data_IF_751645890599
#
_entry.id   IF_751645890599
#
_cell.length_a   1.000
_cell.length_b   1.000
_cell.length_c   1.000
_cell.angle_alpha   90.00
_cell.angle_beta   90.00
_cell.angle_gamma   90.00
#
_symmetry.space_group_name_H-M   'P 1'
#
loop_
_entity.id
_entity.type
_entity.pdbx_description
1 polymer ?
#
# COMPACT_ATOMS: atom_id res chain seq x y z
N UNK A 1 -26.10 2.43 8.94
CA UNK A 1 -24.67 2.00 8.73
C UNK A 1 -23.84 2.47 9.44
N UNK A 2 -22.52 1.96 10.41
CA UNK A 2 -21.04 2.38 11.60
C UNK A 2 -20.33 2.97 9.89
N UNK A 3 -19.65 4.18 10.01
CA UNK A 3 -18.56 4.55 9.75
C UNK A 3 -17.67 4.26 10.50
N UNK A 4 -16.20 4.48 9.76
CA UNK A 4 -15.14 3.93 10.02
C UNK A 4 -13.75 4.20 9.57
N UNK A 5 -12.83 4.53 10.11
CA UNK A 5 -11.60 4.74 9.22
C UNK A 5 -10.69 3.96 9.44
N UNK A 6 -10.33 3.05 8.09
CA UNK A 6 -9.47 2.04 7.85
C UNK A 6 -8.16 2.11 7.69
N UNK A 7 -6.98 2.44 8.34
CA UNK A 7 -5.85 2.50 8.15
C UNK A 7 -4.92 1.77 7.83
N UNK A 8 -3.94 1.83 6.74
CA UNK A 8 -3.38 0.92 6.80
C UNK A 8 -1.88 1.35 6.32
N UNK A 9 -0.97 0.73 7.13
CA UNK A 9 0.69 0.88 6.95
C UNK A 9 1.90 0.18 6.55
N UNK A 10 1.85 0.55 5.23
CA UNK A 10 3.19 -0.14 4.04
C UNK A 10 4.10 0.21 5.24
N UNK A 11 4.93 -1.22 5.17
CA UNK A 11 6.14 -0.95 6.10
C UNK A 11 7.33 -1.83 4.98
N UNK A 12 7.31 -2.49 4.61
CA UNK A 12 8.27 -2.90 3.67
C UNK A 12 8.04 -4.17 2.59
N UNK A 13 8.40 -4.79 1.70
CA UNK A 13 8.14 -5.65 0.60
C UNK A 13 9.71 -6.44 0.66
N UNK A 14 9.20 -7.91 0.67
CA UNK A 14 10.95 -8.35 0.69
C UNK A 14 10.81 -9.80 -0.74
N UNK A 15 11.83 -9.94 -0.97
CA UNK A 15 12.13 -11.32 -1.66
C UNK A 15 11.52 -11.30 -3.34
N UNK A 16 10.52 -10.06 -3.18
CA UNK A 16 10.07 -9.68 -4.61
C UNK A 16 11.08 -10.16 -5.64
N UNK A 17 10.29 -10.78 -7.00
CA UNK A 17 11.51 -11.32 -7.55
C UNK A 17 11.66 -10.03 -8.73
N UNK A 18 12.89 -10.43 -8.58
CA UNK A 18 13.81 -9.36 -9.69
C UNK A 18 13.71 -10.21 -11.06
N UNK A 19 12.63 -9.57 -12.10
CA UNK A 19 12.61 -9.58 -13.64
C UNK A 19 14.42 -8.90 -13.82
N UNK A 20 15.50 -9.38 -13.29
CA UNK A 20 16.68 -8.41 -14.18
C UNK A 20 16.59 -9.02 -15.37
N UNK A 21 15.69 -7.68 -15.81
CA UNK A 21 15.97 -7.60 -17.61
C UNK A 21 16.90 -7.05 -18.23
N UNK A 22 18.26 -7.87 -18.56
CA UNK A 22 19.10 -7.96 -18.60
C UNK A 22 19.50 -6.80 -19.98
N UNK A 23 19.21 -5.31 -19.95
CA UNK A 23 19.43 -4.58 -20.93
C UNK A 23 20.79 -4.65 -21.02
N UNK A 24 20.84 -4.76 -22.58
CA UNK A 24 22.83 -4.88 -22.86
C UNK A 24 23.29 -3.56 -23.16
N UNK A 25 22.92 -2.85 -22.78
CA UNK A 25 23.05 -1.77 -22.61
C UNK A 25 22.41 -0.18 -23.12
N UNK A 26 22.24 0.68 -21.55
CA UNK A 26 21.71 2.05 -22.15
C UNK A 26 22.73 2.59 -23.08
N UNK A 27 22.49 3.08 -23.99
CA UNK A 27 23.51 4.29 -24.94
C UNK A 27 24.50 5.17 -24.25
N UNK A 28 24.53 5.39 -23.31
CA UNK A 28 24.83 6.29 -22.87
C UNK A 28 25.89 5.29 -21.75
N UNK A 29 25.97 4.35 -21.40
CA UNK A 29 26.60 3.91 -20.47
C UNK A 29 27.57 2.33 -20.95
N UNK A 30 28.56 2.21 -21.34
CA UNK A 30 29.65 1.21 -22.33
C UNK A 30 29.40 0.34 -20.82
N UNK A 31 28.48 0.03 -20.02
CA UNK A 31 28.75 -0.79 -19.27
C UNK A 31 27.66 -1.03 -18.69
N UNK A 32 26.96 -2.46 -18.24
CA UNK A 32 25.61 -2.62 -17.60
C UNK A 32 25.64 -2.19 -16.79
N UNK A 33 24.77 -1.30 -17.05
CA UNK A 33 23.86 -0.15 -15.94
C UNK A 33 22.56 -1.29 -15.30
N UNK A 34 22.90 -0.79 -13.74
CA UNK A 34 21.42 -1.52 -13.10
C UNK A 34 20.32 -0.64 -13.36
N UNK A 35 19.64 -0.77 -14.09
CA UNK A 35 18.51 0.37 -13.99
C UNK A 35 17.74 0.16 -12.70
N UNK A 36 17.31 0.96 -11.66
CA UNK A 36 17.16 0.98 -10.54
C UNK A 36 15.89 1.09 -10.46
N UNK A 37 15.53 -0.08 -10.27
CA UNK A 37 14.04 0.03 -9.91
C UNK A 37 13.58 0.96 -9.07
N UNK A 38 12.32 1.36 -9.32
CA UNK A 38 11.45 2.40 -8.27
C UNK A 38 10.45 2.04 -8.00
N UNK A 39 9.87 0.60 -7.49
CA UNK A 39 8.98 0.12 -7.24
C UNK A 39 7.82 1.20 -6.21
N UNK A 40 6.79 1.37 -6.44
CA UNK A 40 5.59 1.88 -5.52
C UNK A 40 4.39 1.00 -5.94
N UNK A 41 3.58 0.71 -4.78
CA UNK A 41 2.34 0.42 -4.52
C UNK A 41 1.07 1.17 -4.61
N UNK A 42 0.40 0.61 -5.60
CA UNK A 42 -1.21 1.16 -5.59
C UNK A 42 -1.57 -0.20 -4.60
N UNK A 43 -2.58 0.99 -3.73
CA UNK A 43 -3.31 0.37 -2.96
C UNK A 43 -4.91 0.52 -3.14
N UNK A 44 -5.68 -0.49 -3.20
CA UNK A 44 -7.14 -0.18 -3.07
C UNK A 44 -7.87 -0.72 -2.28
N UNK A 45 -8.57 -0.10 -2.19
CA UNK A 45 -10.11 -0.30 -1.16
C UNK A 45 -11.46 -0.35 -1.68
N UNK A 46 -12.66 -1.02 -2.30
CA UNK A 46 -13.64 -0.31 -1.77
C UNK A 46 -14.07 1.00 -2.88
N UNK A 47 -13.32 1.22 -3.99
CA UNK A 47 -13.12 1.77 -5.01
C UNK A 47 -12.67 3.07 -4.48
N UNK A 48 -11.71 2.78 -3.62
CA UNK A 48 -10.84 4.19 -3.45
C UNK A 48 -9.15 3.23 -3.75
N UNK A 49 -8.45 4.43 -4.52
CA UNK A 49 -7.25 4.26 -4.46
C UNK A 49 -6.34 4.73 -3.90
N UNK A 50 -5.21 4.65 -3.39
CA UNK A 50 -3.92 5.28 -3.32
C UNK A 50 -2.77 5.18 -3.71
N UNK A 51 -1.51 6.03 -3.33
CA UNK A 51 -0.40 5.34 -4.14
C UNK A 51 0.98 5.53 -3.52
N UNK A 52 1.64 5.11 -2.97
CA UNK A 52 2.51 4.77 -2.25
C UNK A 52 3.68 5.73 -3.06
N UNK A 53 4.51 6.32 -2.13
CA UNK A 53 6.09 7.03 -2.51
C UNK A 53 6.62 5.75 -3.03
N UNK A 54 7.83 6.18 -4.04
CA UNK A 54 9.06 5.35 -3.99
C UNK A 54 9.76 4.89 -3.15
N UNK A 55 9.89 3.12 -2.97
CA UNK A 55 10.11 2.62 -1.99
C UNK A 55 11.64 2.21 -1.93
N UNK A 56 12.31 2.69 -0.95
CA UNK A 56 13.83 3.12 -0.40
C UNK A 56 14.03 1.50 -0.24
N UNK A 57 15.77 1.45 -0.16
CA UNK A 57 15.94 0.27 0.27
C UNK A 57 17.34 -0.18 -0.61
N UNK A 58 18.18 -1.17 -0.22
CA UNK A 58 19.20 -1.88 -0.97
C UNK A 58 18.94 -3.22 -1.40
N UNK A 59 19.12 -3.71 -2.48
CA UNK A 59 19.12 -5.25 -3.01
C UNK A 59 17.48 -5.48 -2.83
N UNK A 60 17.24 -7.54 -2.22
CA UNK A 60 15.61 -6.93 -2.53
C UNK A 60 14.95 -6.89 -1.38
N UNK A 61 14.94 -5.72 -0.70
CA UNK A 61 13.78 -5.17 0.10
C UNK A 61 13.92 -4.05 -0.08
N UNK A 62 12.20 -3.71 0.24
CA UNK A 62 11.93 -2.55 -0.42
C UNK A 62 11.39 -1.72 0.68
N UNK A 63 11.30 -0.33 1.77
CA UNK A 63 10.81 0.76 2.61
C UNK A 63 10.07 1.60 2.25
N UNK A 64 8.91 1.64 3.21
CA UNK A 64 7.94 2.62 2.88
C UNK A 64 7.37 3.11 4.03
N UNK A 65 6.98 2.79 4.76
CA UNK A 65 7.06 3.16 6.35
C UNK A 65 5.88 4.53 5.62
N UNK A 66 4.96 4.29 5.03
CA UNK A 66 3.68 5.20 4.93
C UNK A 66 2.11 4.54 5.15
N UNK A 67 1.67 5.51 5.56
CA UNK A 67 0.53 5.44 6.42
C UNK A 67 -0.53 5.97 5.44
N UNK A 68 -1.69 5.20 5.23
CA UNK A 68 -2.57 5.26 3.98
C UNK A 68 -4.18 5.07 5.01
N UNK A 69 -4.89 5.99 4.70
CA UNK A 69 -6.68 6.17 5.43
C UNK A 69 -7.24 6.06 4.60
N UNK A 70 -8.43 5.36 4.72
CA UNK A 70 -9.92 4.87 4.10
C UNK A 70 -11.18 5.00 4.50
N UNK A 71 -11.89 5.79 4.45
CA UNK A 71 -13.30 5.47 4.83
C UNK A 71 -14.27 4.36 4.28
N UNK A 72 -14.83 3.91 5.49
CA UNK A 72 -15.50 2.53 5.16
C UNK A 72 -16.86 2.88 5.85
N UNK A 73 -18.03 2.59 5.27
CA UNK A 73 -19.40 2.08 5.74
C UNK A 73 -19.24 1.13 5.62
N UNK A 74 -20.04 0.24 6.84
CA UNK A 74 -20.45 -0.56 7.34
C UNK A 74 -21.55 -1.13 8.16
N UNK A 75 -22.45 -2.37 7.60
CA UNK A 75 -22.89 -3.13 6.36
C UNK A 75 -23.26 -1.98 4.73
N UNK A 76 -22.33 -1.83 4.63
CA UNK A 76 -23.18 -1.06 3.25
C UNK A 76 -23.39 -2.40 2.19
N UNK A 77 -24.95 -2.59 2.17
CA UNK A 77 -25.20 -3.96 1.04
C UNK A 77 -24.43 -4.75 0.80
N UNK A 78 -23.83 -5.05 1.44
CA UNK A 78 -23.21 -6.73 1.02
C UNK A 78 -22.32 -7.08 -0.20
N UNK A 79 -21.47 -6.57 -0.40
CA UNK A 79 -20.57 -6.48 -1.75
C UNK A 79 -19.23 -7.28 -1.60
N UNK A 80 -18.72 -8.29 -1.57
CA UNK A 80 -17.09 -9.03 -0.85
C UNK A 80 -16.53 -7.85 -1.73
N UNK A 81 -16.39 -6.95 -2.55
CA UNK A 81 -15.12 -5.99 -2.80
C UNK A 81 -14.85 -5.09 -1.85
N UNK A 82 -16.03 -4.86 -0.90
CA UNK A 82 -15.69 -4.13 0.39
C UNK A 82 -14.72 -4.37 1.46
N UNK A 83 -14.97 -5.81 1.67
CA UNK A 83 -13.81 -6.67 2.50
C UNK A 83 -12.04 -7.20 1.74
N UNK A 84 -11.99 -6.52 1.10
CA UNK A 84 -10.32 -6.81 0.17
C UNK A 84 -9.64 -5.48 0.24
N UNK A 85 -8.83 -5.24 0.62
CA UNK A 85 -7.29 -4.44 0.22
C UNK A 85 -6.69 -5.09 -0.80
N UNK A 86 -6.73 -4.52 -1.83
CA UNK A 86 -5.60 -4.93 -2.96
C UNK A 86 -4.24 -4.58 -3.10
N UNK A 87 -3.12 -4.79 -2.62
CA UNK A 87 -1.73 -4.35 -2.85
C UNK A 87 -1.14 -4.59 -4.09
N UNK A 88 -0.95 -3.91 -5.09
CA UNK A 88 -0.51 -3.74 -6.37
C UNK A 88 0.73 -3.38 -6.74
N UNK A 89 1.94 -3.76 -6.72
CA UNK A 89 3.28 -3.49 -6.72
C UNK A 89 3.51 -3.25 -8.36
N UNK A 90 3.90 -1.87 -8.49
CA UNK A 90 4.43 -1.39 -10.07
C UNK A 90 6.00 -0.99 -9.67
N UNK A 91 6.60 -1.10 -10.61
CA UNK A 91 7.89 -0.65 -11.22
C UNK A 91 7.92 0.29 -11.73
N UNK A 92 8.52 1.88 -11.54
CA UNK A 92 8.04 2.60 -11.92
C UNK A 92 9.64 3.13 -13.02
N UNK A 93 9.27 2.51 -14.88
CA UNK A 93 10.75 3.06 -15.49
C UNK A 93 11.03 4.52 -15.84
N UNK A 94 12.31 5.04 -16.34
CA UNK A 94 12.07 6.37 -16.40
C UNK A 94 11.93 6.76 -17.94
N UNK A 95 11.88 5.29 -18.96
CA UNK A 95 11.91 5.81 -20.23
C UNK A 95 11.01 4.52 -20.74
N UNK A 96 10.06 3.66 -20.11
CA UNK A 96 9.44 2.95 -20.51
C UNK A 96 8.23 2.55 -19.83
N UNK A 97 7.09 2.41 -19.51
CA UNK A 97 5.80 1.78 -19.46
C UNK A 97 5.90 1.23 -17.98
N UNK A 98 5.14 1.55 -16.69
CA UNK A 98 5.53 1.10 -15.56
C UNK A 98 5.25 -0.41 -15.51
N UNK A 99 5.97 -1.05 -15.26
CA UNK A 99 5.83 -2.53 -15.12
C UNK A 99 5.06 -3.08 -13.65
N UNK A 100 4.22 -3.81 -14.46
CA UNK A 100 3.50 -4.80 -13.41
C UNK A 100 4.32 -6.07 -12.33
N UNK A 101 4.90 -6.18 -10.82
CA UNK A 101 5.29 -6.78 -10.23
C UNK A 101 4.84 -7.56 -9.80
N UNK A 102 3.71 -7.54 -9.31
CA UNK A 102 2.69 -8.40 -8.25
C UNK A 102 1.29 -8.08 -7.85
N UNK A 103 1.00 -8.81 -7.11
CA UNK A 103 -0.18 -8.35 -6.39
C UNK A 103 -0.35 -8.89 -4.98
N UNK A 104 -0.74 -8.25 -3.88
CA UNK A 104 -1.18 -9.37 -2.57
C UNK A 104 -2.41 -8.27 -2.25
N UNK A 105 -3.14 -9.79 -1.35
CA UNK A 105 -4.71 -9.24 -1.33
C UNK A 105 -4.88 -9.90 0.53
N UNK A 106 -5.34 -8.55 0.91
CA UNK A 106 -5.69 -8.47 2.32
C UNK A 106 -7.17 -8.70 2.73
N UNK A 107 -7.61 -9.86 3.39
CA UNK A 107 -9.37 -9.56 3.30
C UNK A 107 -9.71 -8.72 5.03
N UNK A 108 -10.83 -8.09 4.87
CA UNK A 108 -10.50 -7.24 6.27
C UNK A 108 -12.10 -7.82 6.85
N UNK A 109 -12.69 -8.58 6.70
CA UNK A 109 -13.76 -8.88 7.11
C UNK A 109 -14.43 -8.69 8.79
N UNK A 110 -13.03 -9.71 8.97
CA UNK A 110 -13.22 -9.70 10.35
C UNK A 110 -12.68 -8.69 11.26
N UNK A 111 -11.47 -7.63 10.70
CA UNK A 111 -11.34 -6.53 10.81
C UNK A 111 -12.01 -5.76 11.14
N UNK A 112 -13.51 -5.24 10.07
CA UNK A 112 -14.07 -4.32 10.27
C UNK A 112 -15.53 -5.05 10.89
N UNK A 113 -15.57 -6.36 10.81
CA UNK A 113 -16.86 -6.57 11.91
C UNK A 113 -16.56 -6.88 12.96
N UNK A 114 -15.41 -7.20 14.07
CA UNK A 114 -14.76 -6.77 14.91
C UNK A 114 -14.87 -5.47 15.61
N UNK A 115 -13.95 -4.70 15.11
CA UNK A 115 -13.80 -3.19 15.04
C UNK A 115 -15.09 -2.34 15.15
N UNK A 116 -16.04 -2.44 14.25
CA UNK A 116 -17.71 -1.74 14.59
C UNK A 116 -18.24 -2.28 16.06
N UNK A 117 -18.13 -3.40 16.34
CA UNK A 117 -18.19 -4.45 18.24
C UNK A 117 -17.85 -3.69 18.72
N UNK A 118 -16.24 -3.50 18.79
CA UNK A 118 -15.29 -3.32 19.91
C UNK A 118 -14.79 -1.53 19.78
N UNK A 119 -15.50 -0.57 18.71
CA UNK A 119 -14.60 0.76 18.44
C UNK A 119 -13.69 0.77 17.69
N UNK A 120 -12.23 0.19 17.91
CA UNK A 120 -11.13 -0.34 17.41
C UNK A 120 -11.22 -0.99 17.28
N UNK A 121 -10.09 -1.81 16.58
CA UNK A 121 -9.68 -2.81 16.18
C UNK A 121 -7.62 -3.15 15.47
N UNK A 122 -6.81 -3.02 15.85
CA UNK A 122 -5.34 -3.27 15.38
C UNK A 122 -5.14 -4.12 14.84
N UNK A 123 -4.37 -4.46 13.79
CA UNK A 123 -3.46 -6.05 13.20
C UNK A 123 -2.72 -5.51 13.51
N UNK A 124 -1.60 -6.08 13.78
CA UNK A 124 0.13 -5.72 13.87
C UNK A 124 0.40 -6.26 12.57
N UNK A 125 1.79 -5.93 12.28
CA UNK A 125 2.27 -6.04 10.91
C UNK A 125 2.37 -7.43 10.42
N UNK A 126 1.52 -7.71 9.24
CA UNK A 126 1.74 -9.19 8.70
C UNK A 126 1.83 -9.29 7.77
N UNK A 127 2.89 -10.58 7.11
CA UNK A 127 3.11 -10.46 5.38
C UNK A 127 2.01 -11.25 4.93
N UNK A 128 1.81 -10.77 3.86
CA UNK A 128 0.62 -11.17 2.40
C UNK A 128 1.89 -11.60 1.66
N UNK A 129 1.75 -12.65 0.99
CA UNK A 129 2.04 -13.24 -0.08
C UNK A 129 1.86 -12.48 -1.71
N UNK A 130 2.78 -11.79 -2.44
CA UNK A 130 2.76 -11.70 -3.40
C UNK A 130 2.78 -12.22 -4.63
N UNK A 131 1.85 -12.15 -5.59
CA UNK A 131 1.55 -12.87 -6.55
C UNK A 131 1.73 -12.83 -8.02
N UNK A 132 2.52 -13.27 -9.23
CA UNK A 132 2.69 -12.41 -10.11
C UNK A 132 1.51 -12.49 -11.09
N UNK A 133 1.12 -11.94 -12.39
CA UNK A 133 0.04 -12.64 -13.38
C UNK A 133 -0.38 -13.96 -13.54
N UNK A 134 0.97 -14.74 -13.58
CA UNK A 134 0.96 -15.83 -13.72
C UNK A 134 0.19 -17.31 -12.76
N UNK A 135 -0.07 -16.23 -11.09
CA UNK A 135 -0.31 -16.71 -9.98
C UNK A 135 1.16 -17.50 -9.32
N UNK A 136 2.07 -17.19 -9.75
CA UNK A 136 3.53 -17.31 -9.53
C UNK A 136 3.86 -16.56 -8.21
N UNK A 137 4.39 -17.09 -7.17
CA UNK A 137 4.97 -16.35 -5.70
C UNK A 137 5.94 -15.57 -6.13
N UNK A 138 5.70 -14.28 -6.12
CA UNK A 138 6.90 -13.36 -5.81
C UNK A 138 7.32 -12.29 -4.77
N UNK A 139 7.48 -13.00 -3.93
CA UNK A 139 8.19 -12.68 -1.99
C UNK A 139 6.69 -12.19 -1.18
N UNK A 140 6.97 -11.22 -0.57
CA UNK A 140 6.37 -10.76 0.54
C UNK A 140 5.87 -9.20 0.74
N UNK A 141 5.01 -9.05 1.02
CA UNK A 141 4.56 -7.49 1.67
C UNK A 141 3.86 -7.47 2.86
N UNK A 142 4.62 -6.68 4.08
CA UNK A 142 4.51 -6.33 5.14
C UNK A 142 3.67 -5.15 5.53
N UNK A 143 2.18 -5.54 6.06
CA UNK A 143 1.36 -4.34 5.77
C UNK A 143 0.87 -4.38 7.28
N UNK A 144 0.43 -3.39 8.60
CA UNK A 144 -0.69 -3.07 9.73
C UNK A 144 -1.98 -2.69 9.16
N UNK A 145 -3.18 -3.07 9.73
CA UNK A 145 -4.02 -2.88 8.75
C UNK A 145 -4.48 -2.35 10.30
N UNK A 146 -5.18 -1.03 10.90
CA UNK A 146 -6.19 -0.70 11.96
C UNK A 146 -7.49 0.12 11.57
N UNK A 147 -8.75 -0.24 12.28
CA UNK A 147 -9.87 0.19 11.93
C UNK A 147 -10.19 0.86 13.12
N UNK A 148 -10.98 2.17 13.12
CA UNK A 148 -10.96 2.79 14.43
C UNK A 148 -12.62 3.32 13.59
N UNK A 149 -13.96 3.08 14.45
CA UNK A 149 -15.37 2.96 13.99
C UNK A 149 -15.21 4.83 14.23
N UNK A 150 -15.87 5.55 14.02
CA UNK A 150 -16.09 7.04 14.02
C UNK A 150 -17.59 7.01 14.57
N UNK A 151 -17.57 7.72 15.67
CA UNK A 151 -18.80 7.96 16.82
C UNK A 151 -19.06 9.67 15.75
N UNK A 152 -20.36 9.75 15.67
CA UNK A 152 -21.06 10.51 15.05
C UNK A 152 -20.86 11.70 16.29
N UNK A 153 -20.16 12.76 16.53
CA UNK A 153 -20.15 13.95 17.46
C UNK A 153 -18.36 13.69 17.93
N UNK A 154 -17.45 13.46 17.46
CA UNK A 154 -15.82 13.37 17.62
C UNK A 154 -15.62 14.62 16.74
N UNK A 155 -15.31 15.25 17.65
CA UNK A 155 -14.06 16.65 16.48
C UNK A 155 -12.84 16.14 15.98
N UNK A 156 -12.79 16.76 14.53
CA UNK A 156 -11.78 16.77 14.19
C UNK A 156 -10.84 17.38 14.97
N UNK A 157 -9.81 16.97 15.26
CA UNK A 157 -8.72 17.77 15.96
C UNK A 157 -7.77 18.23 14.05
N UNK A 158 -8.55 19.04 13.40
CA UNK A 158 -8.18 20.02 12.86
C UNK A 158 -6.45 19.78 12.99
N UNK A 159 -5.39 19.01 11.99
CA UNK A 159 -4.15 19.03 12.25
C UNK A 159 -3.85 20.67 11.53
N UNK A 160 -3.22 21.42 12.81
CA UNK A 160 -2.95 22.36 12.41
C UNK A 160 -1.82 22.98 11.31
N UNK A 161 -2.21 23.39 9.97
CA UNK A 161 -1.77 24.15 9.10
C UNK A 161 -0.35 25.12 9.39
N UNK A 162 0.68 24.55 9.77
CA UNK A 162 1.81 25.78 9.98
C UNK A 162 1.98 27.12 8.83
N UNK A 163 1.23 27.56 8.71
CA UNK A 163 1.82 28.83 7.82
C UNK A 163 2.94 29.48 7.99
N UNK A 164 3.81 28.71 7.40
CA UNK A 164 5.22 29.56 7.88
C UNK A 164 5.55 31.39 7.19
N UNK A 165 5.03 31.66 8.43
CA UNK A 165 5.55 33.62 8.64
C UNK A 165 6.65 33.78 8.02
N UNK A 166 7.16 34.43 6.78
CA UNK A 166 8.12 34.80 6.37
C UNK A 166 8.71 36.28 6.84
N UNK A 167 9.63 36.29 7.79
CA UNK A 167 9.70 37.64 8.03
C UNK A 167 11.57 38.02 8.05
N UNK A 168 11.15 38.61 6.82
CA UNK A 168 12.57 39.62 6.64
C UNK A 168 14.10 38.63 6.47
#
# INVERSE_FOLDING_TARGET
>A
MAKGRLEVLLVEAQGIKDRDKFHPGCLNCLNPCKIARKPYVHILYGGQECTSSVGKGKGKKREWNEKFAFDVKYPDGGEDHVYKIIFRIMDKHKFDEDEFVGEATAYVKDILSLGVERGKLEVETRQYRVVESDKTYSGEISVSISFTKIKEGAEEDVGGWKESESQE
#
